data_IF_317261135316
#
_entry.id   IF_317261135316
#
_cell.length_a   1.000
_cell.length_b   1.000
_cell.length_c   1.000
_cell.angle_alpha   90.00
_cell.angle_beta   90.00
_cell.angle_gamma   90.00
#
_symmetry.space_group_name_H-M   'P 1'
#
loop_
_entity.id
_entity.type
_entity.pdbx_description
1 polymer ?
#
# COMPACT_ATOMS: atom_id res chain seq x y z
N UNK A 1 -61.88 19.32 -37.17
CA UNK A 1 -62.69 19.44 -36.12
C UNK A 1 -62.37 18.44 -35.21
N UNK A 2 -62.45 18.59 -33.73
CA UNK A 2 -61.55 17.78 -32.86
C UNK A 2 -62.10 16.67 -32.63
N UNK A 3 -60.80 16.30 -32.22
CA UNK A 3 -61.11 15.43 -30.89
C UNK A 3 -59.88 14.67 -29.84
N UNK A 4 -59.27 14.59 -28.73
CA UNK A 4 -58.42 14.52 -28.02
C UNK A 4 -59.26 13.18 -27.34
N UNK A 5 -58.69 12.42 -26.98
CA UNK A 5 -58.47 11.42 -25.92
C UNK A 5 -57.36 10.71 -25.53
N UNK A 6 -56.78 11.19 -24.06
CA UNK A 6 -55.52 10.72 -23.63
C UNK A 6 -55.69 9.12 -22.65
N UNK A 7 -54.98 8.47 -22.47
CA UNK A 7 -55.03 7.62 -21.74
C UNK A 7 -53.14 7.55 -20.77
N UNK A 8 -53.25 7.57 -19.47
CA UNK A 8 -52.05 7.68 -18.81
C UNK A 8 -51.41 6.02 -18.48
N UNK A 9 -50.29 5.54 -18.29
CA UNK A 9 -49.60 4.72 -17.90
C UNK A 9 -48.32 4.95 -17.92
N UNK A 10 -48.27 5.21 -16.49
CA UNK A 10 -46.92 4.67 -15.78
C UNK A 10 -46.29 3.73 -15.40
N UNK A 11 -45.00 3.48 -15.74
CA UNK A 11 -44.26 2.18 -14.85
C UNK A 11 -42.51 2.47 -15.61
N UNK A 12 -42.16 2.43 -14.01
CA UNK A 12 -40.81 2.63 -13.84
C UNK A 12 -40.03 1.20 -14.70
N UNK A 13 -39.02 1.19 -15.60
CA UNK A 13 -38.14 0.58 -15.98
C UNK A 13 -37.20 0.00 -14.52
N UNK A 14 -37.20 -1.19 -14.00
CA UNK A 14 -36.61 -1.96 -13.11
C UNK A 14 -35.38 -2.39 -13.70
N UNK A 15 -33.85 -2.80 -13.39
CA UNK A 15 -33.02 -3.25 -14.30
C UNK A 15 -33.30 -4.82 -13.60
N UNK A 16 -32.71 -5.05 -14.73
CA UNK A 16 -32.89 -7.03 -13.94
C UNK A 16 -31.00 -7.19 -13.83
N UNK A 17 -30.62 -7.03 -12.37
CA UNK A 17 -29.65 -7.04 -11.98
C UNK A 17 -29.64 -7.90 -10.78
N UNK A 18 -28.66 -9.54 -10.40
CA UNK A 18 -28.20 -10.17 -9.69
C UNK A 18 -29.27 -11.17 -9.18
N UNK A 19 -29.64 -12.30 -10.38
CA UNK A 19 -30.41 -14.06 -9.71
C UNK A 19 -28.40 -14.58 -9.24
N UNK A 20 -28.06 -14.12 -7.90
CA UNK A 20 -27.45 -15.49 -7.28
C UNK A 20 -27.85 -16.10 -5.90
N UNK A 21 -28.64 -16.86 -6.47
CA UNK A 21 -29.55 -17.48 -4.79
C UNK A 21 -28.16 -18.54 -4.27
N UNK A 22 -27.47 -17.75 -3.93
CA UNK A 22 -26.45 -18.76 -2.11
C UNK A 22 -27.32 -19.16 -1.44
N UNK A 23 -27.08 -20.35 -1.21
CA UNK A 23 -27.71 -21.12 0.05
C UNK A 23 -26.45 -21.13 1.11
N UNK A 24 -26.21 -19.78 1.50
CA UNK A 24 -25.08 -19.62 3.19
C UNK A 24 -25.84 -20.64 4.05
N UNK A 25 -25.89 -21.67 4.66
CA UNK A 25 -26.28 -22.16 5.52
C UNK A 25 -25.01 -22.00 6.94
N UNK A 26 -24.62 -20.42 7.66
CA UNK A 26 -23.97 -20.49 8.40
C UNK A 26 -24.36 -20.07 9.37
N UNK A 27 -24.39 -20.57 10.85
CA UNK A 27 -24.54 -19.77 11.84
C UNK A 27 -24.23 -18.50 12.23
N UNK A 28 -24.74 -17.50 12.95
CA UNK A 28 -24.21 -16.56 12.57
C UNK A 28 -23.07 -16.32 14.54
N UNK A 29 -21.81 -15.41 14.22
CA UNK A 29 -21.19 -15.72 15.43
C UNK A 29 -21.41 -14.38 15.66
N UNK A 30 -21.42 -14.14 16.94
CA UNK A 30 -21.75 -13.07 17.60
C UNK A 30 -20.61 -11.55 17.17
N UNK A 31 -20.72 -10.49 16.48
CA UNK A 31 -19.72 -9.48 16.57
C UNK A 31 -18.99 -9.44 17.91
N UNK A 32 -17.76 -10.41 18.37
CA UNK A 32 -16.71 -9.97 19.47
C UNK A 32 -16.58 -8.68 19.21
N UNK A 33 -17.24 -7.63 19.07
CA UNK A 33 -16.25 -5.96 18.95
C UNK A 33 -15.76 -5.90 20.34
N UNK A 34 -15.44 -6.24 20.78
CA UNK A 34 -14.01 -5.62 21.83
C UNK A 34 -13.73 -4.48 21.47
N UNK A 35 -13.96 -3.39 21.71
CA UNK A 35 -13.55 -2.00 21.25
C UNK A 35 -11.98 -2.24 22.21
N UNK A 36 -11.01 -2.47 21.32
CA UNK A 36 -9.48 -2.30 22.48
C UNK A 36 -9.60 -0.88 22.88
N UNK A 37 -10.39 -0.35 23.66
CA UNK A 37 -9.76 1.15 24.19
C UNK A 37 -7.97 0.94 24.73
N UNK A 38 -7.49 1.56 23.35
CA UNK A 38 -5.74 2.03 23.33
C UNK A 38 -6.20 2.15 25.07
N UNK A 39 -5.43 2.36 25.56
CA UNK A 39 -4.52 2.86 26.76
C UNK A 39 -3.30 3.46 26.02
N UNK A 40 -3.57 5.13 25.91
CA UNK A 40 -2.24 5.55 25.48
C UNK A 40 -1.11 4.56 25.73
N UNK A 41 -0.46 3.60 24.80
CA UNK A 41 1.08 3.63 24.38
C UNK A 41 1.77 4.95 24.01
N UNK A 42 2.83 5.19 25.13
CA UNK A 42 3.22 6.60 24.66
C UNK A 42 4.14 6.12 23.37
N UNK A 43 3.53 7.34 22.66
CA UNK A 43 4.35 7.57 21.44
C UNK A 43 5.63 7.01 21.21
N UNK A 44 6.22 5.96 20.89
CA UNK A 44 7.36 4.98 20.93
C UNK A 44 7.89 5.49 19.26
N UNK A 45 7.44 6.52 19.01
CA UNK A 45 8.28 7.27 18.07
C UNK A 45 9.51 7.13 18.10
N UNK A 46 10.20 6.04 17.18
CA UNK A 46 11.38 5.56 16.84
C UNK A 46 12.00 6.62 16.20
N UNK A 47 12.10 7.62 16.87
CA UNK A 47 13.40 8.59 16.06
C UNK A 47 14.99 7.69 16.48
N UNK A 48 14.96 7.90 15.12
CA UNK A 48 16.52 7.44 14.67
C UNK A 48 17.39 8.25 15.70
N UNK A 49 17.80 8.26 16.77
CA UNK A 49 18.95 8.92 17.83
C UNK A 49 19.61 8.87 17.05
N UNK A 50 20.15 9.91 15.85
CA UNK A 50 21.28 10.03 15.22
C UNK A 50 22.52 10.42 16.60
N UNK A 51 23.24 9.21 16.69
CA UNK A 51 24.77 9.57 18.22
C UNK A 51 24.75 11.03 17.84
N UNK A 52 24.49 12.19 18.80
CA UNK A 52 24.62 13.06 18.26
C UNK A 52 25.79 13.91 17.93
N UNK A 53 27.38 12.87 17.66
CA UNK A 53 28.16 13.87 18.01
C UNK A 53 29.14 14.03 16.56
N UNK A 54 28.09 13.91 15.35
CA UNK A 54 28.90 14.33 14.18
C UNK A 54 28.17 16.18 14.34
N UNK A 55 29.37 16.92 14.71
CA UNK A 55 28.98 18.23 14.62
C UNK A 55 29.16 18.63 13.47
N UNK A 56 28.78 18.61 12.38
CA UNK A 56 28.35 19.20 11.44
C UNK A 56 27.53 20.80 11.54
N UNK A 57 28.19 21.80 11.18
CA UNK A 57 27.75 23.30 11.24
C UNK A 57 26.50 23.38 9.76
N UNK A 58 25.26 23.30 10.47
CA UNK A 58 24.46 23.46 9.29
C UNK A 58 24.57 24.77 8.40
N UNK A 59 24.99 25.79 9.30
CA UNK A 59 25.42 27.03 8.60
C UNK A 59 26.47 27.25 7.60
N UNK A 60 27.10 25.89 7.88
CA UNK A 60 28.19 26.06 6.84
C UNK A 60 28.81 24.58 6.44
N UNK A 61 27.89 23.88 6.56
CA UNK A 61 27.72 22.49 5.70
C UNK A 61 28.15 22.58 4.02
N UNK A 62 29.25 21.62 3.73
CA UNK A 62 29.22 21.94 2.17
C UNK A 62 29.80 20.72 1.94
N UNK A 63 29.17 19.50 0.79
CA UNK A 63 29.73 17.90 0.96
C UNK A 63 30.90 18.13 -0.19
N UNK A 64 31.33 17.05 0.16
CA UNK A 64 32.58 16.95 -0.77
C UNK A 64 32.76 16.55 -2.11
N UNK A 65 32.94 17.15 -2.88
CA UNK A 65 33.13 17.49 -4.54
C UNK A 65 33.77 15.64 -5.13
N UNK A 66 32.31 15.91 -5.79
CA UNK A 66 32.24 14.38 -6.44
C UNK A 66 31.64 14.54 -7.98
N UNK A 67 32.28 13.62 -8.98
CA UNK A 67 31.95 13.71 -10.20
C UNK A 67 30.65 12.57 -10.69
N UNK A 68 29.61 13.16 -11.20
CA UNK A 68 28.51 12.17 -11.80
C UNK A 68 29.21 10.87 -12.23
N UNK A 69 29.90 10.75 -12.81
CA UNK A 69 30.92 9.25 -13.44
C UNK A 69 30.93 8.38 -12.34
N UNK A 70 31.73 9.18 -11.28
CA UNK A 70 31.86 7.80 -9.73
C UNK A 70 30.32 7.39 -9.59
N UNK A 71 29.57 8.23 -9.27
CA UNK A 71 27.90 7.85 -8.87
C UNK A 71 27.60 6.46 -9.39
N UNK A 72 27.64 7.01 -10.87
CA UNK A 72 26.76 6.42 -12.32
C UNK A 72 27.15 4.92 -11.87
N UNK A 73 29.02 5.03 -11.98
CA UNK A 73 29.68 3.56 -12.13
C UNK A 73 29.46 2.59 -10.68
N UNK A 74 29.66 3.64 -9.70
CA UNK A 74 29.02 2.78 -8.01
C UNK A 74 27.75 2.44 -8.33
N UNK A 75 26.79 2.57 -8.80
CA UNK A 75 25.84 2.15 -8.99
C UNK A 75 25.69 1.26 -9.79
N UNK A 76 26.13 1.28 -11.27
CA UNK A 76 25.99 0.11 -12.03
C UNK A 76 26.86 -1.19 -11.79
N UNK A 77 28.13 -0.80 -10.25
CA UNK A 77 28.52 -2.25 -10.58
C UNK A 77 27.83 -2.25 -9.33
N UNK A 78 27.34 -2.01 -8.30
CA UNK A 78 26.74 -3.16 -7.43
C UNK A 78 25.53 -3.31 -7.88
N UNK A 79 24.81 -3.14 -8.85
CA UNK A 79 23.81 -3.68 -9.10
C UNK A 79 23.98 -5.03 -10.16
N UNK A 80 25.20 -5.00 -11.02
CA UNK A 80 25.93 -5.79 -12.01
C UNK A 80 26.01 -7.10 -10.93
N UNK A 81 26.81 -6.73 -10.15
CA UNK A 81 27.20 -7.73 -9.26
C UNK A 81 26.41 -8.05 -8.28
N UNK A 82 25.15 -7.97 -8.04
CA UNK A 82 23.26 -8.05 -7.52
C UNK A 82 23.11 -9.40 -8.43
N UNK A 83 23.08 -8.42 -9.75
CA UNK A 83 22.38 -9.69 -10.79
C UNK A 83 23.30 -10.51 -10.91
N UNK A 84 24.42 -10.63 -11.08
CA UNK A 84 24.86 -12.05 -11.23
C UNK A 84 24.94 -12.96 -9.78
N UNK A 85 25.14 -12.46 -8.63
CA UNK A 85 25.19 -13.03 -7.68
C UNK A 85 23.71 -13.82 -7.10
N UNK A 86 22.65 -13.21 -7.61
CA UNK A 86 21.44 -13.81 -7.84
C UNK A 86 20.62 -14.24 -8.58
N UNK A 87 21.54 -14.53 -9.79
CA UNK A 87 21.36 -15.52 -11.29
C UNK A 87 20.73 -16.60 -11.27
N UNK A 88 21.22 -17.25 -9.50
CA UNK A 88 21.14 -18.49 -8.94
C UNK A 88 21.00 -18.59 -7.93
N UNK A 89 19.61 -18.73 -7.13
CA UNK A 89 19.25 -18.14 -5.27
C UNK A 89 18.25 -19.31 -5.48
N UNK A 90 18.31 -19.87 -3.82
CA UNK A 90 17.95 -20.87 -3.22
C UNK A 90 16.76 -20.53 -3.13
N UNK A 91 15.97 -19.29 -2.95
CA UNK A 91 14.84 -18.85 -2.94
C UNK A 91 14.65 -17.23 -3.38
N UNK A 92 13.45 -17.16 -4.27
CA UNK A 92 12.73 -15.69 -4.69
C UNK A 92 11.79 -15.53 -4.07
N UNK A 93 11.28 -14.24 -3.29
CA UNK A 93 10.20 -14.01 -3.51
C UNK A 93 9.42 -12.58 -3.95
N UNK A 94 8.46 -12.63 -4.65
CA UNK A 94 7.67 -11.78 -5.81
C UNK A 94 6.90 -11.31 -5.13
N UNK A 95 7.06 -10.36 -4.75
CA UNK A 95 5.99 -8.98 -4.36
C UNK A 95 6.19 -9.12 -2.80
N UNK A 96 7.18 -7.73 -2.47
CA UNK A 96 7.56 -7.21 -1.04
C UNK A 96 6.46 -6.39 -0.38
N UNK A 97 4.96 -7.08 -0.28
CA UNK A 97 4.01 -6.56 0.70
C UNK A 97 4.00 -7.83 1.70
N UNK A 98 3.27 -7.34 2.83
CA UNK A 98 2.93 -7.42 4.47
C UNK A 98 3.50 -9.39 4.45
N UNK A 99 2.96 -10.08 3.68
CA UNK A 99 2.96 -11.44 3.44
C UNK A 99 4.36 -12.13 2.95
N UNK A 100 5.01 -11.29 2.05
CA UNK A 100 6.21 -11.43 1.49
C UNK A 100 7.10 -11.12 2.42
N UNK A 101 7.38 -10.41 3.07
CA UNK A 101 8.27 -9.54 4.12
C UNK A 101 8.16 -10.38 5.79
N UNK A 102 7.03 -11.10 5.99
CA UNK A 102 6.72 -11.93 7.35
C UNK A 102 6.94 -13.74 7.18
#
# INVERSE_FOLDING_TARGET
MATTLASSLSSNPKSPFLDHKSSFNGTPVPPRVATIRSSRQSDNTISASLNGNSSYDLKSFKFEPIKESVVSREMTRRYMMDMITYADTDVIVVGAGSAGLS
#
